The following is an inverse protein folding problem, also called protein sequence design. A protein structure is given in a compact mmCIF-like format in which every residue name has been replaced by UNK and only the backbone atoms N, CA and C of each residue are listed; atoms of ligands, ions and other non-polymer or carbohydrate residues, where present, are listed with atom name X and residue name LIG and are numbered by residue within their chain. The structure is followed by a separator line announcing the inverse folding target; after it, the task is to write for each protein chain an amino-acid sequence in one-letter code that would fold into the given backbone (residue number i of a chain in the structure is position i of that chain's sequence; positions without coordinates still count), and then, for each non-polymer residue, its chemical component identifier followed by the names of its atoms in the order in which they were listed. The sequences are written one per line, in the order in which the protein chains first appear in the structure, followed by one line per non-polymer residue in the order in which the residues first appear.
data_IF_753608913858
#
_entry.id   IF_753608913858
#
_cell.length_a   1.000
_cell.length_b   1.000
_cell.length_c   1.000
_cell.angle_alpha   90.00
_cell.angle_beta   90.00
_cell.angle_gamma   90.00
#
_symmetry.space_group_name_H-M   'P 1'
#
loop_
_entity.id
_entity.type
_entity.pdbx_description
1 polymer ?
#
# COMPACT_ATOMS: atom_id res chain seq x y z
N UNK A 1 36.56 22.86 62.19
CA UNK A 1 36.15 23.28 60.83
C UNK A 1 35.45 24.19 60.78
N UNK A 2 35.91 24.83 60.13
CA UNK A 2 35.04 26.62 59.86
C UNK A 2 33.66 26.58 59.31
N UNK A 3 33.01 27.10 59.96
CA UNK A 3 31.27 27.37 58.94
C UNK A 3 31.82 27.77 58.18
N UNK A 4 32.10 28.59 57.71
CA UNK A 4 32.86 29.09 56.15
C UNK A 4 33.02 27.81 55.09
N UNK A 5 33.74 27.03 55.07
CA UNK A 5 34.80 25.97 54.58
C UNK A 5 32.97 25.07 54.35
N UNK A 6 32.36 24.99 55.33
CA UNK A 6 30.89 24.06 55.11
C UNK A 6 29.94 24.83 54.05
N UNK A 7 29.61 26.23 54.78
CA UNK A 7 28.68 26.95 53.35
C UNK A 7 29.37 27.02 51.80
N UNK A 8 30.57 27.33 51.41
CA UNK A 8 31.38 27.07 50.26
C UNK A 8 31.20 26.13 49.73
N UNK A 9 31.28 24.77 50.22
CA UNK A 9 31.14 23.24 50.17
C UNK A 9 29.60 23.17 49.48
N UNK A 10 28.31 23.38 50.01
CA UNK A 10 27.37 23.34 49.68
C UNK A 10 26.74 24.43 48.81
N UNK A 11 27.05 25.69 48.90
CA UNK A 11 27.04 26.68 47.42
C UNK A 11 27.18 25.93 46.16
N UNK A 12 28.94 25.25 45.86
CA UNK A 12 29.49 24.74 45.05
C UNK A 12 28.62 23.12 44.59
N UNK A 13 28.05 22.55 45.26
CA UNK A 13 27.77 20.58 45.34
C UNK A 13 26.17 21.51 44.83
N UNK A 14 25.57 22.82 45.09
CA UNK A 14 24.26 23.01 44.62
C UNK A 14 24.51 23.57 43.03
N UNK A 15 25.58 24.42 42.26
CA UNK A 15 25.91 24.77 41.40
C UNK A 15 26.35 23.70 40.45
N UNK A 16 26.95 22.53 40.76
CA UNK A 16 27.40 21.32 40.28
C UNK A 16 25.66 20.54 39.92
N UNK A 17 25.03 20.30 40.86
CA UNK A 17 23.74 19.65 40.63
C UNK A 17 23.27 21.04 39.43
N UNK A 18 22.87 21.66 39.81
CA UNK A 18 21.90 22.63 38.69
C UNK A 18 22.39 22.26 37.29
N UNK A 19 23.79 22.46 37.37
CA UNK A 19 24.49 22.56 35.84
C UNK A 19 24.31 20.46 35.17
N UNK A 20 24.17 19.55 36.31
CA UNK A 20 24.26 18.11 35.81
C UNK A 20 22.50 18.20 35.38
N UNK A 21 21.47 18.59 36.08
CA UNK A 21 20.21 18.58 35.98
C UNK A 21 19.98 19.51 34.37
N UNK A 22 20.64 20.77 34.50
CA UNK A 22 20.44 21.44 32.81
C UNK A 22 21.08 20.76 32.17
N UNK A 23 22.15 19.90 32.18
CA UNK A 23 22.44 19.00 31.15
C UNK A 23 21.57 17.87 30.43
N UNK A 24 21.07 16.92 31.64
CA UNK A 24 19.69 16.18 31.37
C UNK A 24 19.10 16.37 30.81
N UNK A 25 18.94 17.52 31.50
CA UNK A 25 17.23 18.76 30.45
C UNK A 25 17.15 18.40 29.48
N UNK A 26 18.36 19.21 28.93
CA UNK A 26 18.97 19.82 27.64
C UNK A 26 19.17 18.27 27.01
N UNK A 27 19.88 17.57 27.33
CA UNK A 27 19.83 16.26 26.81
C UNK A 27 18.45 15.53 25.93
N UNK A 28 17.42 15.37 27.10
CA UNK A 28 16.14 14.96 26.81
C UNK A 28 15.31 16.37 25.74
N UNK A 29 15.49 17.14 25.64
CA UNK A 29 14.77 18.22 24.82
C UNK A 29 15.15 18.03 23.67
N UNK A 30 16.61 17.93 23.47
CA UNK A 30 17.06 17.63 21.77
C UNK A 30 16.56 16.23 21.90
N UNK A 31 16.67 15.08 22.14
CA UNK A 31 15.84 14.22 21.52
C UNK A 31 14.29 14.18 21.40
N UNK A 32 13.52 14.72 22.22
CA UNK A 32 12.44 14.80 21.32
C UNK A 32 12.15 16.02 20.90
N UNK A 33 12.76 16.47 20.07
CA UNK A 33 12.71 17.64 18.88
C UNK A 33 13.79 16.96 17.83
N UNK A 34 14.03 15.91 17.71
CA UNK A 34 15.03 15.06 17.04
C UNK A 34 14.06 13.88 16.73
N UNK A 35 13.05 13.66 17.79
CA UNK A 35 11.94 12.70 17.43
C UNK A 35 10.45 13.24 16.85
N UNK A 36 10.54 14.46 16.96
CA UNK A 36 9.30 15.60 16.35
C UNK A 36 9.68 16.05 15.10
N UNK A 37 11.31 15.91 14.30
CA UNK A 37 11.65 16.56 13.47
C UNK A 37 11.57 15.10 12.40
N UNK A 38 12.16 13.89 13.00
CA UNK A 38 11.92 12.80 12.21
C UNK A 38 10.34 12.62 11.91
N UNK A 39 9.31 12.63 13.15
CA UNK A 39 7.37 12.45 12.72
C UNK A 39 7.57 13.40 11.35
N UNK A 40 8.04 14.53 11.48
CA UNK A 40 7.53 15.80 10.71
C UNK A 40 8.13 15.55 8.93
N UNK A 41 9.58 14.60 9.11
CA UNK A 41 9.79 14.00 7.69
C UNK A 41 9.15 12.93 7.36
N UNK A 42 8.79 11.83 7.85
CA UNK A 42 8.02 10.87 7.50
C UNK A 42 6.77 11.52 7.07
N UNK A 43 5.50 12.56 8.11
CA UNK A 43 4.36 13.00 7.46
C UNK A 43 4.37 13.56 6.06
N UNK A 44 5.88 14.20 5.95
CA UNK A 44 6.03 14.96 4.85
C UNK A 44 6.35 14.00 3.42
N UNK A 45 7.14 13.28 3.54
CA UNK A 45 7.43 12.16 2.80
C UNK A 45 6.38 11.06 2.16
N UNK A 46 5.36 10.87 3.37
CA UNK A 46 4.12 10.03 3.04
C UNK A 46 3.21 11.33 2.28
N UNK A 47 3.20 12.42 2.60
CA UNK A 47 2.02 13.43 2.13
C UNK A 47 2.65 13.52 0.41
N UNK A 48 4.00 13.64 0.52
CA UNK A 48 4.14 13.01 -1.15
C UNK A 48 4.57 12.45 -2.09
N UNK A 49 4.15 11.31 -1.31
CA UNK A 49 4.05 9.68 -1.66
C UNK A 49 2.25 9.73 -2.12
N UNK A 50 1.90 9.98 -1.16
CA UNK A 50 0.17 9.49 -1.47
C UNK A 50 0.00 10.73 -2.48
N UNK A 51 0.04 11.87 -2.63
CA UNK A 51 0.29 13.55 -3.79
C UNK A 51 0.54 12.10 -5.33
N UNK A 52 1.56 12.02 -5.05
CA UNK A 52 1.64 10.66 -6.27
C UNK A 52 0.78 9.85 -6.67
N UNK A 53 0.68 8.87 -5.88
CA UNK A 53 0.06 7.23 -5.62
C UNK A 53 -1.85 8.30 -6.20
N UNK A 54 -2.04 9.24 -5.69
CA UNK A 54 -3.54 10.18 -6.47
C UNK A 54 -3.08 10.37 -7.27
N UNK A 55 -2.15 10.67 -7.86
CA UNK A 55 -1.64 11.33 -9.53
C UNK A 55 -1.73 10.16 -10.35
N UNK A 56 -1.22 8.86 -10.28
CA UNK A 56 -0.98 7.59 -10.86
C UNK A 56 -1.89 6.20 -11.17
N UNK A 57 -2.31 6.24 -9.68
CA UNK A 57 -3.20 5.06 -9.17
C UNK A 57 -4.39 4.78 -10.16
N UNK A 58 -4.65 6.06 -10.29
CA UNK A 58 -6.37 5.87 -11.18
C UNK A 58 -6.44 5.12 -12.67
N UNK A 59 -5.27 5.80 -13.44
CA UNK A 59 -4.75 5.34 -14.49
C UNK A 59 -5.04 4.10 -14.69
N UNK A 60 -3.90 3.24 -13.82
CA UNK A 60 -3.83 1.94 -13.61
C UNK A 60 -5.07 1.11 -13.51
N UNK A 61 -5.64 1.51 -12.07
CA UNK A 61 -6.95 1.16 -11.55
C UNK A 61 -7.95 1.13 -12.68
N UNK A 62 -7.88 2.38 -13.62
CA UNK A 62 -8.73 2.25 -15.24
C UNK A 62 -8.60 0.78 -15.90
N UNK A 63 -7.41 0.86 -15.87
CA UNK A 63 -6.92 -0.35 -17.04
C UNK A 63 -7.11 -1.32 -16.86
N UNK A 64 -6.99 -1.63 -15.37
CA UNK A 64 -7.42 -2.86 -14.91
C UNK A 64 -8.89 -3.01 -14.70
N UNK A 65 -9.92 -2.10 -14.18
CA UNK A 65 -11.09 -2.72 -14.72
C UNK A 65 -11.77 -2.16 -15.78
N UNK A 66 -11.42 -1.97 -16.72
CA UNK A 66 -11.42 -1.75 -17.99
C UNK A 66 -11.48 -3.69 -18.80
N UNK A 67 -10.04 -3.65 -18.11
CA UNK A 67 -9.62 -5.45 -19.11
C UNK A 67 -10.56 -6.52 -18.01
N UNK A 68 -10.86 -6.32 -16.75
CA UNK A 68 -11.82 -7.15 -15.72
C UNK A 68 -12.93 -7.10 -16.73
N UNK A 69 -13.77 -5.94 -17.06
CA UNK A 69 -15.15 -5.63 -17.70
C UNK A 69 -15.13 -6.92 -19.16
N UNK A 70 -13.90 -6.59 -20.00
CA UNK A 70 -13.49 -7.58 -20.83
C UNK A 70 -13.71 -8.74 -21.00
N UNK A 71 -13.13 -9.23 -19.66
CA UNK A 71 -13.21 -10.56 -18.98
C UNK A 71 -14.45 -10.76 -18.76
N UNK A 72 -15.10 -10.21 -18.11
CA UNK A 72 -16.52 -10.78 -17.66
C UNK A 72 -17.54 -10.63 -18.81
N UNK A 73 -17.01 -9.85 -19.75
CA UNK A 73 -18.00 -9.67 -21.06
C UNK A 73 -17.85 -10.97 -22.30
N UNK A 74 -17.05 -11.60 -21.83
CA UNK A 74 -16.15 -13.15 -22.85
C UNK A 74 -15.64 -12.32 -23.76
N UNK A 75 -14.83 -10.97 -24.00
CA UNK A 75 -14.54 -10.24 -25.36
C UNK A 75 -13.25 -10.32 -24.79
N UNK A 76 -12.55 -11.54 -25.10
CA UNK A 76 -11.27 -11.88 -24.79
C UNK A 76 -10.34 -11.68 -25.98
N UNK A 77 -9.68 -11.28 -26.79
CA UNK A 77 -8.95 -11.38 -27.99
C UNK A 77 -7.20 -11.72 -27.32
N UNK A 78 -6.25 -12.22 -28.12
CA UNK A 78 -4.99 -12.24 -28.13
C UNK A 78 -4.53 -10.61 -27.95
N UNK A 79 -5.04 -9.87 -28.66
CA UNK A 79 -4.13 -8.88 -28.77
C UNK A 79 -4.65 -7.63 -27.00
N UNK A 80 -5.67 -8.41 -26.85
CA UNK A 80 -6.27 -7.82 -25.47
C UNK A 80 -5.10 -7.90 -24.10
N UNK A 81 -5.14 -9.15 -24.60
CA UNK A 81 -3.86 -9.99 -23.67
C UNK A 81 -2.76 -9.08 -23.79
N UNK A 82 -2.01 -9.10 -24.73
CA UNK A 82 -1.05 -8.61 -25.08
C UNK A 82 -0.86 -7.37 -24.75
N UNK A 83 -1.64 -6.21 -25.31
CA UNK A 83 -1.78 -5.05 -24.77
C UNK A 83 -1.99 -4.17 -23.21
N UNK A 84 -2.73 -5.56 -22.78
CA UNK A 84 -3.09 -5.89 -21.25
C UNK A 84 -1.53 -5.91 -20.23
N UNK A 85 -0.75 -6.89 -20.67
CA UNK A 85 0.27 -7.21 -20.20
C UNK A 85 1.69 -6.04 -20.50
N UNK A 86 1.46 -5.44 -21.96
CA UNK A 86 2.25 -4.65 -22.20
C UNK A 86 2.10 -3.26 -21.73
N UNK A 87 1.42 -2.87 -21.14
CA UNK A 87 0.55 -1.54 -20.54
C UNK A 87 0.68 -1.44 -19.23
N UNK A 88 0.27 -3.12 -18.50
CA UNK A 88 0.97 -3.30 -17.14
C UNK A 88 2.55 -3.59 -16.85
N UNK A 89 3.22 -3.83 -17.46
CA UNK A 89 4.86 -4.07 -17.79
C UNK A 89 5.35 -2.33 -17.95
N UNK A 90 5.19 -1.64 -18.72
CA UNK A 90 4.94 -0.47 -18.70
C UNK A 90 4.86 0.42 -17.52
N UNK A 91 3.51 0.22 -16.87
CA UNK A 91 3.24 0.78 -15.44
C UNK A 91 4.04 0.51 -14.39
N UNK A 92 4.77 -1.21 -14.49
CA UNK A 92 5.60 -1.40 -13.35
C UNK A 92 6.77 -0.54 -13.54
N UNK A 93 6.98 -0.16 -14.78
CA UNK A 93 8.58 0.05 -14.82
C UNK A 93 8.76 1.59 -14.54
N UNK A 94 7.82 2.30 -14.91
CA UNK A 94 7.57 3.64 -14.56
C UNK A 94 7.30 3.87 -13.14
N UNK A 95 6.45 3.27 -12.23
CA UNK A 95 6.05 3.57 -11.30
C UNK A 95 5.94 2.41 -10.00
N UNK A 96 6.56 1.53 -10.01
CA UNK A 96 6.72 0.63 -9.21
C UNK A 96 7.62 1.00 -7.96
N UNK A 97 8.73 1.78 -8.11
CA UNK A 97 8.73 2.63 -7.05
C UNK A 97 7.73 3.23 -5.90
N UNK A 98 6.48 3.49 -6.61
CA UNK A 98 5.44 3.77 -5.66
C UNK A 98 4.73 3.13 -4.97
N UNK A 99 4.86 2.03 -5.40
CA UNK A 99 4.13 0.70 -4.57
C UNK A 99 4.40 0.35 -3.33
N UNK A 100 3.98 -0.12 -2.20
CA UNK A 100 3.99 -1.20 -1.09
C UNK A 100 4.38 -2.51 -1.68
N UNK A 101 4.77 -3.26 -0.76
CA UNK A 101 5.00 -4.41 -1.01
C UNK A 101 4.26 -5.62 -1.48
N UNK A 102 2.91 -5.61 -1.09
CA UNK A 102 1.89 -6.07 -1.32
C UNK A 102 1.06 -5.54 -2.51
N UNK A 103 0.67 -4.49 -2.97
CA UNK A 103 0.84 -4.11 -4.53
C UNK A 103 1.66 -5.03 -5.60
N UNK A 104 3.03 -4.39 -5.08
CA UNK A 104 4.16 -5.28 -5.71
C UNK A 104 4.03 -6.57 -6.49
N UNK A 105 3.56 -7.66 -5.01
CA UNK A 105 3.37 -9.06 -5.06
C UNK A 105 1.76 -9.19 -5.73
N UNK A 106 0.96 -8.34 -5.78
CA UNK A 106 -0.41 -8.36 -6.65
C UNK A 106 -0.32 -8.32 -8.02
N UNK A 107 0.79 -7.18 -8.08
CA UNK A 107 1.24 -6.64 -9.98
C UNK A 107 1.83 -7.84 -10.48
N UNK A 108 2.52 -8.57 -9.81
CA UNK A 108 3.64 -9.65 -9.96
C UNK A 108 2.65 -10.84 -10.59
N UNK A 109 1.82 -11.51 -9.27
CA UNK A 109 0.30 -12.22 -9.28
C UNK A 109 -0.19 -12.27 -10.80
N UNK A 110 -0.70 -11.07 -11.38
CA UNK A 110 -1.17 -10.76 -12.71
C UNK A 110 -0.17 -10.80 -13.81
N UNK A 111 1.05 -10.44 -13.60
CA UNK A 111 1.53 -10.26 -14.77
C UNK A 111 1.89 -11.90 -15.35
N UNK A 112 2.16 -12.87 -14.02
CA UNK A 112 2.40 -14.19 -14.47
C UNK A 112 1.03 -14.86 -15.04
N UNK A 113 -0.06 -14.37 -14.66
CA UNK A 113 -1.73 -14.84 -15.29
C UNK A 113 -1.39 -14.49 -16.47
N UNK A 114 -1.28 -13.00 -17.28
CA UNK A 114 -1.11 -12.50 -18.35
C UNK A 114 -0.15 -13.40 -19.33
N UNK A 115 1.21 -13.40 -19.07
CA UNK A 115 2.05 -14.05 -19.49
C UNK A 115 1.80 -15.77 -19.64
N UNK A 116 1.05 -16.67 -18.94
CA UNK A 116 0.60 -17.86 -19.34
C UNK A 116 -0.53 -17.69 -20.53
N UNK A 117 -1.29 -16.72 -20.81
CA UNK A 117 -2.49 -16.47 -21.49
C UNK A 117 -2.06 -15.99 -23.03
N UNK A 118 -0.48 -14.85 -22.73
CA UNK A 118 0.01 -14.43 -24.27
C UNK A 118 0.57 -15.32 -25.13
N UNK A 119 0.99 -16.59 -24.75
CA UNK A 119 1.01 -17.78 -25.44
C UNK A 119 0.06 -18.37 -25.94
N UNK A 120 -1.10 -17.99 -25.98
CA UNK A 120 -1.99 -19.01 -26.30
C UNK A 120 -2.77 -17.93 -27.42
N UNK A 121 -3.18 -18.86 -28.60
CA UNK A 121 -4.04 -18.50 -29.34
C UNK A 121 -5.24 -18.15 -28.83
N UNK A 122 -6.32 -17.58 -29.98
CA UNK A 122 -7.80 -17.22 -29.44
C UNK A 122 -8.29 -18.44 -29.36
N UNK A 123 -7.99 -19.63 -30.09
CA UNK A 123 -9.01 -20.43 -29.73
C UNK A 123 -9.02 -21.12 -28.23
N UNK A 124 -7.54 -21.09 -28.42
CA UNK A 124 -7.53 -21.75 -26.56
C UNK A 124 -7.47 -20.88 -25.46
N UNK A 125 -7.66 -19.71 -25.80
CA UNK A 125 -7.98 -18.43 -24.60
C UNK A 125 -9.43 -18.95 -24.65
N UNK A 126 -10.11 -18.59 -25.36
CA UNK A 126 -11.53 -19.06 -25.62
C UNK A 126 -12.27 -20.34 -24.70
N UNK A 127 -11.44 -21.81 -25.13
CA UNK A 127 -11.47 -22.49 -24.51
C UNK A 127 -11.22 -22.36 -23.06
N UNK A 128 -10.38 -22.08 -23.01
CA UNK A 128 -9.92 -21.74 -21.26
C UNK A 128 -10.65 -20.76 -20.81
N UNK A 129 -10.98 -19.78 -20.74
CA UNK A 129 -11.76 -18.42 -20.20
C UNK A 129 -13.44 -18.91 -20.47
N UNK A 130 -14.03 -19.96 -21.14
CA UNK A 130 -15.16 -20.61 -21.36
C UNK A 130 -15.36 -21.13 -20.00
N UNK A 131 -14.07 -21.89 -19.17
CA UNK A 131 -13.95 -22.32 -17.78
C UNK A 131 -14.21 -21.12 -16.97
N UNK A 132 -15.64 -21.46 -15.97
CA UNK A 132 -15.93 -20.26 -14.88
C UNK A 132 -14.98 -20.22 -14.01
N UNK A 133 -14.32 -21.05 -13.61
CA UNK A 133 -13.38 -21.28 -12.92
C UNK A 133 -11.27 -20.26 -12.78
N UNK A 134 -11.24 -20.65 -14.75
CA UNK A 134 -10.25 -19.99 -14.94
C UNK A 134 -10.69 -18.40 -14.97
N UNK A 135 -11.58 -18.13 -15.58
CA UNK A 135 -12.38 -16.96 -15.61
C UNK A 135 -12.27 -15.91 -14.64
N UNK A 136 -13.08 -16.86 -13.54
CA UNK A 136 -13.19 -16.48 -12.12
C UNK A 136 -11.65 -15.95 -11.34
N UNK A 137 -10.72 -17.16 -11.89
CA UNK A 137 -9.98 -17.01 -10.72
C UNK A 137 -8.91 -15.68 -11.28
N UNK A 138 -8.81 -15.55 -12.77
CA UNK A 138 -8.08 -13.95 -13.43
C UNK A 138 -9.15 -12.26 -13.15
N UNK A 139 -10.19 -12.70 -12.78
CA UNK A 139 -10.58 -11.44 -12.31
C UNK A 139 -10.92 -11.44 -11.29
N UNK A 140 -10.10 -12.55 -10.30
CA UNK A 140 -10.12 -12.35 -8.33
C UNK A 140 -9.00 -11.68 -8.39
N UNK A 141 -7.64 -12.18 -9.58
CA UNK A 141 -6.54 -11.56 -9.55
C UNK A 141 -6.37 -10.31 -9.53
N UNK A 142 -7.22 -9.82 -10.53
CA UNK A 142 -7.52 -8.28 -10.90
C UNK A 142 -8.18 -7.51 -9.61
N UNK A 143 -9.09 -8.10 -9.19
CA UNK A 143 -9.45 -7.16 -8.22
C UNK A 143 -8.62 -7.42 -6.69
N UNK A 144 -8.02 -8.20 -6.79
CA UNK A 144 -7.14 -8.57 -5.77
C UNK A 144 -6.00 -7.33 -5.66
N UNK A 145 -5.65 -7.13 -7.16
CA UNK A 145 -4.49 -5.81 -7.26
C UNK A 145 -5.23 -4.64 -7.38
N UNK A 146 -6.73 -4.47 -7.67
CA UNK A 146 -7.07 -3.26 -7.63
C UNK A 146 -7.40 -3.20 -6.28
N UNK A 147 -7.58 -3.78 -5.04
CA UNK A 147 -7.86 -3.52 -3.92
C UNK A 147 -6.78 -3.34 -3.45
N UNK A 148 -6.02 -3.89 -3.39
CA UNK A 148 -3.90 -3.38 -2.77
C UNK A 148 -3.63 -2.11 -3.47
N UNK A 149 -4.40 -1.44 -4.62
CA UNK A 149 -4.09 -0.34 -4.94
C UNK A 149 -5.07 0.77 -4.06
N UNK A 150 -6.46 0.23 -3.84
CA UNK A 150 -7.29 1.03 -2.77
C UNK A 150 -6.76 1.43 -1.79
N UNK A 151 -6.21 0.08 -1.20
CA UNK A 151 -5.76 -0.06 0.35
C UNK A 151 -4.71 1.01 0.18
N UNK A 152 -3.26 0.95 -0.42
CA UNK A 152 -2.64 2.03 -0.34
C UNK A 152 -3.46 3.89 -0.39
N UNK A 153 -4.03 3.95 -0.76
CA UNK A 153 -4.90 5.06 -0.86
C UNK A 153 -5.50 5.27 0.81
N UNK A 154 -5.75 3.99 1.34
CA UNK A 154 -6.64 4.67 2.22
C UNK A 154 -8.28 4.17 1.88
N UNK A 155 -8.23 3.88 0.77
CA UNK A 155 -9.75 3.14 0.76
C UNK A 155 -10.35 2.06 0.95
N UNK A 156 -11.05 1.90 1.81
CA UNK A 156 -11.45 0.62 2.39
C UNK A 156 -12.96 0.39 1.76
N UNK A 157 -13.17 -0.53 1.26
CA UNK A 157 -14.64 -0.96 1.22
C UNK A 157 -15.19 -2.09 2.19
N UNK A 158 -16.06 -1.55 3.48
CA UNK A 158 -16.44 -2.44 4.52
C UNK A 158 -17.64 -2.78 3.83
N UNK A 159 -17.64 -4.24 3.55
CA UNK A 159 -19.19 -5.10 4.01
C UNK A 159 -18.91 -5.40 5.33
N UNK A 160 -20.84 -5.37 5.81
CA UNK A 160 -21.14 -5.82 7.24
C UNK A 160 -22.11 -6.80 7.07
N UNK A 161 -21.44 -7.70 6.41
CA UNK A 161 -21.93 -9.18 7.04
C UNK A 161 -22.62 -9.18 8.48
N UNK A 162 -23.73 -9.18 9.17
CA UNK A 162 -24.19 -9.66 10.53
C UNK A 162 -24.55 -10.97 10.34
N UNK A 163 -23.68 -12.06 10.92
CA UNK A 163 -23.69 -13.05 11.36
C UNK A 163 -23.58 -13.73 12.68
N UNK A 164 -24.77 -14.17 13.15
CA UNK A 164 -24.96 -14.37 14.31
C UNK A 164 -24.61 -13.37 15.84
N UNK A 165 -24.20 -11.92 15.26
CA UNK A 165 -24.18 -10.95 16.46
C UNK A 165 -22.50 -10.61 16.44
N UNK A 166 -22.10 -11.44 15.84
CA UNK A 166 -20.59 -11.01 15.75
C UNK A 166 -20.02 -10.27 14.11
N UNK A 167 -19.85 -9.07 14.33
CA UNK A 167 -19.49 -8.49 13.21
C UNK A 167 -17.75 -8.46 12.75
N UNK A 168 -18.03 -9.18 11.51
CA UNK A 168 -17.16 -9.45 10.85
C UNK A 168 -16.54 -8.71 9.35
N UNK A 169 -15.77 -7.71 9.68
CA UNK A 169 -15.14 -7.15 8.95
C UNK A 169 -14.65 -7.72 7.78
N UNK A 170 -14.93 -7.66 6.27
CA UNK A 170 -14.69 -8.65 5.05
C UNK A 170 -14.27 -7.08 4.17
N UNK A 171 -13.16 -6.89 3.79
CA UNK A 171 -12.26 -6.03 2.54
C UNK A 171 -13.31 -6.96 1.29
N UNK A 172 -14.36 -6.09 0.62
CA UNK A 172 -15.09 -6.49 -0.32
C UNK A 172 -14.23 -6.02 -1.73
N UNK A 173 -14.21 -6.53 -2.69
CA UNK A 173 -14.15 -5.85 -4.04
C UNK A 173 -15.32 -5.58 -4.92
N UNK A 174 -14.81 -4.92 -5.70
CA UNK A 174 -16.05 -4.68 -6.71
C UNK A 174 -16.75 -5.96 -7.23
N UNK A 175 -15.87 -6.90 -7.13
CA UNK A 175 -16.06 -8.14 -8.51
C UNK A 175 -16.71 -9.05 -7.29
N UNK A 176 -16.61 -9.42 -5.76
CA UNK A 176 -17.06 -10.52 -5.42
C UNK A 176 -18.70 -11.03 -5.20
N UNK A 177 -19.72 -9.56 -5.44
CA UNK A 177 -21.09 -9.45 -5.60
C UNK A 177 -21.70 -9.44 -7.14
N UNK A 178 -21.56 -9.96 -8.19
CA UNK A 178 -21.36 -9.31 -9.48
C UNK A 178 -21.59 -10.74 -10.04
N UNK A 179 -22.79 -11.88 -10.48
CA UNK A 179 -22.89 -13.40 -11.02
C UNK A 179 -22.17 -12.79 -12.49
N UNK A 180 -21.05 -14.08 -12.69
CA UNK A 180 -20.30 -13.90 -13.49
C UNK A 180 -20.88 -15.16 -14.88
#
# INVERSE_FOLDING_TARGET
MDSAIITAVIAFLGVVAAMIGSLVIARKTVNLELRKARIQFQQAYLGELLKKRLEIYPKIYCCLSLFAREIRERRVSQQLIVDAREQLNRFDSEYAIFFERETVKKCIDLRKALLKLADKNNQELNDLLSSDGERKSLVETIGKYELALKSELGIYGFDYESVDGDMKVRFVTGYDEQPL
#
